data_IF_204634875486
#
_entry.id   IF_204634875486
#
_cell.length_a   1.000
_cell.length_b   1.000
_cell.length_c   1.000
_cell.angle_alpha   90.00
_cell.angle_beta   90.00
_cell.angle_gamma   90.00
#
_symmetry.space_group_name_H-M   'P 1'
#
loop_
_entity.id
_entity.type
_entity.pdbx_description
1 polymer ?
#
# COMPACT_ATOMS: atom_id res chain seq x y z
N UNK A 1 6.06 10.42 42.76
CA UNK A 1 5.58 9.18 44.51
C UNK A 1 6.58 9.50 45.52
N UNK A 2 7.92 9.26 45.07
CA UNK A 2 8.83 9.37 45.65
C UNK A 2 9.25 10.24 46.77
N UNK A 3 8.30 11.45 45.66
CA UNK A 3 9.09 12.97 46.38
C UNK A 3 7.65 13.65 47.41
N UNK A 4 6.41 12.79 47.58
CA UNK A 4 5.16 12.71 48.38
C UNK A 4 5.69 11.97 49.70
N UNK A 5 6.49 10.55 49.35
CA UNK A 5 6.91 9.67 50.51
C UNK A 5 8.52 10.62 51.47
N UNK A 6 9.21 11.09 50.68
CA UNK A 6 9.82 11.78 51.39
C UNK A 6 9.37 12.50 52.43
N UNK A 7 8.69 13.65 51.57
CA UNK A 7 7.77 15.04 52.34
C UNK A 7 6.97 14.26 53.76
N UNK A 8 6.86 12.97 53.84
CA UNK A 8 5.85 12.58 54.93
C UNK A 8 6.94 12.20 55.61
N UNK A 9 7.67 11.25 54.96
CA UNK A 9 9.03 10.80 56.02
C UNK A 9 9.18 11.73 56.69
N UNK A 10 9.70 12.98 56.16
CA UNK A 10 10.59 13.85 57.02
C UNK A 10 9.53 14.43 57.81
N UNK A 11 8.12 14.59 58.00
CA UNK A 11 7.28 14.51 58.59
C UNK A 11 6.91 14.10 59.85
N UNK A 12 7.35 12.86 59.74
CA UNK A 12 7.37 11.44 60.73
C UNK A 12 8.70 12.04 61.82
N UNK A 13 9.63 12.19 60.94
CA UNK A 13 11.03 12.28 61.65
C UNK A 13 11.23 13.61 62.40
N UNK A 14 10.42 14.65 62.14
CA UNK A 14 9.94 15.80 62.80
C UNK A 14 9.27 15.90 63.90
N UNK A 15 8.42 15.08 63.98
CA UNK A 15 6.84 14.94 64.56
C UNK A 15 5.34 15.72 64.34
N UNK A 16 4.45 14.94 64.58
CA UNK A 16 3.25 15.83 64.39
C UNK A 16 2.94 17.11 64.98
N UNK A 17 2.61 18.00 64.35
CA UNK A 17 1.70 18.59 64.82
C UNK A 17 0.85 19.20 64.66
N UNK A 18 -0.56 19.45 65.41
CA UNK A 18 -1.91 20.05 65.20
C UNK A 18 -2.57 20.77 65.19
N UNK A 19 -3.63 21.18 64.66
CA UNK A 19 -4.51 22.23 64.81
C UNK A 19 -5.26 22.18 65.80
N UNK A 20 -6.18 23.23 66.04
CA UNK A 20 -7.09 23.26 67.16
C UNK A 20 -8.58 22.21 66.91
N UNK A 21 -8.50 22.10 65.46
CA UNK A 21 -9.42 20.90 65.39
C UNK A 21 -8.67 19.27 66.02
N UNK A 22 -7.34 19.04 66.18
CA UNK A 22 -6.35 17.87 66.21
C UNK A 22 -6.23 17.36 64.84
N UNK A 23 -6.37 18.10 63.58
CA UNK A 23 -5.65 17.35 62.39
C UNK A 23 -4.47 17.60 62.19
N UNK A 24 -3.58 16.66 61.86
CA UNK A 24 -1.96 17.12 61.65
C UNK A 24 -1.98 18.31 60.12
N UNK A 25 -1.15 18.97 60.78
CA UNK A 25 -1.13 20.20 59.87
C UNK A 25 0.22 19.28 59.25
N UNK A 26 0.22 19.83 57.36
CA UNK A 26 1.35 19.70 56.79
C UNK A 26 1.69 20.94 55.76
N UNK A 27 2.93 20.70 55.30
CA UNK A 27 4.00 21.75 54.57
C UNK A 27 3.42 22.07 53.20
N UNK A 28 3.35 23.45 53.38
CA UNK A 28 2.69 23.86 52.11
C UNK A 28 3.16 22.79 50.48
N UNK A 29 4.63 22.47 50.76
CA UNK A 29 5.15 21.66 49.70
C UNK A 29 4.66 20.45 49.19
N UNK A 30 3.95 19.52 50.56
CA UNK A 30 3.45 18.25 50.81
C UNK A 30 2.13 18.29 50.41
N UNK A 31 1.06 19.31 50.86
CA UNK A 31 0.07 20.35 50.02
C UNK A 31 -0.14 19.78 48.55
N UNK A 32 0.78 21.05 47.82
CA UNK A 32 0.91 21.14 46.55
C UNK A 32 1.36 19.82 45.90
N UNK A 33 1.72 19.09 46.63
CA UNK A 33 2.53 17.68 45.77
C UNK A 33 1.04 16.61 45.85
N UNK A 34 0.34 16.49 46.36
CA UNK A 34 -0.80 15.91 47.11
C UNK A 34 -1.60 16.16 46.10
N UNK A 35 -2.04 17.61 45.57
CA UNK A 35 -3.03 18.18 44.97
C UNK A 35 -2.52 17.78 43.25
N UNK A 36 -1.61 18.21 43.19
CA UNK A 36 -0.49 17.53 41.72
C UNK A 36 -0.71 16.37 41.46
N UNK A 37 -1.03 15.40 42.98
CA UNK A 37 -1.05 13.28 41.93
C UNK A 37 -2.74 13.35 42.02
N UNK A 38 -3.33 14.25 43.08
CA UNK A 38 -4.83 14.23 42.23
C UNK A 38 -5.02 14.43 41.12
N UNK A 39 -4.57 15.83 40.68
CA UNK A 39 -5.02 15.90 38.98
C UNK A 39 -4.63 14.95 38.46
N UNK A 40 -2.99 14.77 38.40
CA UNK A 40 -2.41 13.73 37.68
C UNK A 40 -3.56 12.17 37.73
N UNK A 41 -3.95 11.98 38.64
CA UNK A 41 -4.70 10.49 38.48
C UNK A 41 -6.16 10.89 37.79
N UNK A 42 -6.93 11.56 37.92
CA UNK A 42 -7.80 12.43 37.22
C UNK A 42 -7.78 12.18 35.97
N UNK A 43 -6.59 12.90 35.18
CA UNK A 43 -6.11 13.03 33.65
C UNK A 43 -5.63 11.62 33.43
N UNK A 44 -5.20 11.40 34.63
CA UNK A 44 -4.54 9.54 33.71
C UNK A 44 -6.04 8.83 33.26
N UNK A 45 -7.02 9.15 34.46
CA UNK A 45 -8.44 8.14 34.61
C UNK A 45 -9.22 8.74 33.19
N UNK A 46 -9.35 9.94 33.14
CA UNK A 46 -9.93 10.62 31.85
C UNK A 46 -9.04 10.17 30.33
N UNK A 47 -7.73 10.19 29.89
CA UNK A 47 -6.76 9.92 29.00
C UNK A 47 -6.82 8.65 28.72
N UNK A 48 -7.07 7.56 29.96
CA UNK A 48 -7.22 6.42 29.80
C UNK A 48 -8.55 5.85 29.40
N UNK A 49 -9.47 6.40 29.37
CA UNK A 49 -10.55 6.27 29.11
C UNK A 49 -10.93 6.97 27.27
N UNK A 50 -10.13 7.87 27.20
CA UNK A 50 -10.39 8.10 26.18
C UNK A 50 -9.45 7.17 24.62
N UNK A 51 -8.70 6.83 25.80
CA UNK A 51 -7.58 5.89 24.56
C UNK A 51 -8.74 4.86 24.74
N UNK A 52 -9.04 4.13 25.30
CA UNK A 52 -10.10 3.10 25.02
C UNK A 52 -11.53 3.19 24.58
N UNK A 53 -11.95 4.58 24.38
CA UNK A 53 -12.88 4.89 23.51
C UNK A 53 -12.40 4.51 22.03
N UNK A 54 -11.06 5.60 21.93
CA UNK A 54 -10.39 5.43 20.27
C UNK A 54 -10.38 4.28 19.76
N UNK A 55 -9.35 3.30 20.68
CA UNK A 55 -9.03 1.77 20.37
C UNK A 55 -10.30 1.01 19.57
N UNK A 56 -11.79 1.22 20.26
CA UNK A 56 -12.97 0.63 19.97
C UNK A 56 -13.10 1.20 18.73
N UNK A 57 -13.21 2.76 18.31
CA UNK A 57 -13.30 3.08 16.88
C UNK A 57 -12.67 2.83 15.99
N UNK A 58 -11.27 2.68 16.49
CA UNK A 58 -10.23 2.02 15.18
C UNK A 58 -10.31 0.51 14.81
N UNK A 59 -10.95 0.19 15.69
CA UNK A 59 -11.59 -1.75 15.44
C UNK A 59 -12.59 -1.88 15.08
N UNK A 60 -13.83 -0.96 15.21
CA UNK A 60 -15.20 -0.56 14.43
C UNK A 60 -14.30 -0.29 12.91
N UNK A 61 -13.88 1.14 12.82
CA UNK A 61 -13.39 1.17 11.30
C UNK A 61 -12.69 0.39 10.81
N UNK A 62 -12.33 -0.64 11.10
CA UNK A 62 -11.41 -2.05 10.32
C UNK A 62 -12.59 -2.86 10.16
N UNK A 63 -13.40 -3.31 10.85
CA UNK A 63 -14.37 -3.85 10.69
C UNK A 63 -15.55 -3.83 9.58
N UNK A 64 -15.47 -2.69 9.37
CA UNK A 64 -16.24 -1.45 8.23
C UNK A 64 -15.60 -2.07 6.87
N UNK A 65 -14.66 -1.48 7.21
CA UNK A 65 -13.35 -2.00 5.82
C UNK A 65 -13.36 -3.17 5.31
N UNK A 66 -13.16 -4.31 6.47
CA UNK A 66 -13.25 -6.13 6.01
C UNK A 66 -14.62 -6.12 5.29
N UNK A 67 -15.48 -5.40 5.87
CA UNK A 67 -17.24 -5.96 5.26
C UNK A 67 -17.07 -5.06 3.97
N UNK A 68 -16.57 -3.94 3.95
CA UNK A 68 -16.42 -3.33 2.21
C UNK A 68 -15.89 -4.26 1.59
N UNK A 69 -14.28 -4.67 2.09
CA UNK A 69 -13.61 -5.55 1.04
C UNK A 69 -14.34 -6.76 0.73
N UNK A 70 -14.84 -7.63 1.94
CA UNK A 70 -15.93 -8.81 1.81
C UNK A 70 -17.18 -8.92 0.39
N UNK A 71 -17.77 -7.63 0.98
CA UNK A 71 -18.78 -7.18 -0.04
C UNK A 71 -18.14 -7.50 -1.38
N UNK A 72 -17.38 -6.11 -1.77
CA UNK A 72 -16.92 -6.08 -3.13
C UNK A 72 -16.51 -7.59 -4.00
N UNK A 73 -15.49 -8.32 -3.16
CA UNK A 73 -15.24 -9.55 -3.96
C UNK A 73 -15.89 -10.58 -4.01
N UNK A 74 -17.42 -10.54 -3.31
CA UNK A 74 -18.46 -11.43 -3.27
C UNK A 74 -19.15 -10.88 -4.28
N UNK A 75 -19.65 -9.45 -4.97
CA UNK A 75 -20.40 -9.03 -5.61
C UNK A 75 -19.69 -9.70 -7.06
N UNK A 76 -18.00 -9.45 -7.37
CA UNK A 76 -17.69 -9.87 -8.10
C UNK A 76 -17.02 -11.05 -8.32
N UNK A 77 -17.71 -11.81 -7.57
CA UNK A 77 -17.63 -13.45 -7.67
C UNK A 77 -18.87 -14.10 -8.02
N UNK A 78 -20.04 -13.49 -7.68
CA UNK A 78 -20.96 -13.34 -8.64
C UNK A 78 -21.48 -13.08 -9.73
N UNK A 79 -20.94 -11.72 -10.12
CA UNK A 79 -21.26 -10.91 -11.37
C UNK A 79 -20.05 -12.33 -12.35
N UNK A 80 -18.97 -12.84 -11.58
CA UNK A 80 -18.16 -13.35 -12.68
C UNK A 80 -18.65 -14.80 -12.96
N UNK A 81 -19.32 -15.02 -11.58
CA UNK A 81 -20.07 -16.96 -12.18
C UNK A 81 -21.15 -16.43 -13.00
N UNK A 82 -21.83 -15.25 -13.23
CA UNK A 82 -22.78 -15.39 -14.06
C UNK A 82 -22.74 -14.70 -15.61
N UNK A 83 -21.28 -14.45 -16.02
CA UNK A 83 -21.16 -14.16 -16.83
C UNK A 83 -19.94 -14.44 -17.41
N UNK A 84 -19.32 -15.73 -17.00
CA UNK A 84 -18.20 -16.61 -18.04
C UNK A 84 -18.44 -18.54 -16.51
N UNK A 85 -18.81 -18.43 -15.83
CA UNK A 85 -19.07 -19.80 -15.75
C UNK A 85 -20.36 -20.56 -16.42
N UNK A 86 -20.15 -21.35 -17.18
CA UNK A 86 -20.91 -22.73 -17.67
C UNK A 86 -21.25 -23.57 -17.13
N UNK A 87 -22.04 -24.64 -17.11
CA UNK A 87 -22.88 -25.86 -16.31
C UNK A 87 -21.46 -26.45 -16.35
N UNK A 88 -20.43 -26.38 -16.85
CA UNK A 88 -19.85 -27.47 -16.51
C UNK A 88 -18.46 -27.18 -15.69
N UNK A 89 -18.34 -26.09 -15.27
CA UNK A 89 -16.97 -25.68 -14.47
C UNK A 89 -17.41 -25.51 -13.03
N UNK A 90 -16.28 -26.31 -11.97
CA UNK A 90 -16.89 -26.35 -10.90
C UNK A 90 -16.34 -24.58 -9.87
N UNK A 91 -17.81 -23.83 -9.70
CA UNK A 91 -17.60 -22.67 -8.91
C UNK A 91 -16.31 -22.48 -7.42
N UNK A 92 -15.17 -21.53 -7.84
CA UNK A 92 -14.38 -21.55 -6.97
C UNK A 92 -14.56 -20.05 -6.53
N UNK A 93 -15.04 -19.34 -5.17
CA UNK A 93 -15.00 -18.47 -4.75
C UNK A 93 -13.43 -17.69 -4.59
N UNK A 94 -13.40 -16.48 -4.77
CA UNK A 94 -12.11 -15.77 -4.49
C UNK A 94 -12.12 -15.61 -3.36
N UNK A 95 -12.61 -15.51 -2.46
CA UNK A 95 -12.46 -15.91 -0.80
C UNK A 95 -11.84 -17.30 -0.80
N UNK A 96 -12.10 -18.48 -1.14
CA UNK A 96 -11.47 -19.57 -0.73
C UNK A 96 -10.43 -20.16 -1.78
N UNK A 97 -9.88 -19.53 -2.47
CA UNK A 97 -8.43 -19.72 -3.62
C UNK A 97 -7.68 -19.03 -2.75
N UNK A 98 -8.02 -17.90 -1.71
CA UNK A 98 -6.90 -16.97 -1.59
C UNK A 98 -6.25 -16.16 -2.27
N UNK A 99 -5.20 -14.85 -2.00
CA UNK A 99 -5.01 -14.18 -2.59
C UNK A 99 -3.90 -15.02 -3.82
N UNK A 100 -4.70 -14.96 -5.54
CA UNK A 100 -3.91 -15.61 -6.54
C UNK A 100 -3.95 -17.02 -6.88
N UNK A 101 -4.56 -17.81 -6.37
CA UNK A 101 -5.01 -19.05 -6.72
C UNK A 101 -6.51 -19.52 -7.22
N UNK A 102 -7.06 -18.67 -8.26
CA UNK A 102 -7.91 -18.83 -8.74
C UNK A 102 -7.65 -20.43 -9.85
N UNK A 103 -8.61 -21.09 -9.66
CA UNK A 103 -8.65 -21.69 -11.61
C UNK A 103 -8.61 -20.73 -12.46
N UNK A 104 -7.98 -20.33 -13.27
CA UNK A 104 -7.90 -19.75 -14.23
C UNK A 104 -6.53 -18.35 -13.85
N UNK A 105 -5.98 -18.63 -12.79
CA UNK A 105 -4.11 -18.22 -13.06
C UNK A 105 -3.98 -19.46 -12.38
N UNK A 106 -4.36 -20.80 -12.78
CA UNK A 106 -3.72 -21.78 -13.36
C UNK A 106 -3.43 -21.62 -14.78
N UNK A 107 -2.29 -21.14 -15.00
CA UNK A 107 -1.45 -21.50 -16.11
C UNK A 107 -1.37 -23.21 -16.77
N UNK A 108 -2.42 -23.14 -17.87
CA UNK A 108 -2.10 -24.33 -18.45
C UNK A 108 -1.05 -24.06 -19.46
N UNK A 109 0.67 -25.21 -19.44
CA UNK A 109 1.53 -24.93 -19.82
C UNK A 109 1.13 -25.04 -21.45
N UNK A 110 0.11 -25.60 -21.76
CA UNK A 110 -0.13 -25.63 -23.11
C UNK A 110 -0.95 -24.91 -23.91
N UNK A 111 -1.46 -23.77 -23.36
CA UNK A 111 -2.14 -22.88 -23.98
C UNK A 111 -1.36 -21.44 -23.92
N UNK A 112 -0.30 -21.45 -25.21
CA UNK A 112 0.49 -20.32 -24.57
C UNK A 112 -0.19 -19.27 -25.01
N UNK A 113 -1.00 -17.97 -24.20
CA UNK A 113 -0.80 -16.73 -24.63
C UNK A 113 0.36 -16.35 -24.81
N UNK A 114 0.44 -16.10 -26.53
CA UNK A 114 1.82 -15.57 -26.79
C UNK A 114 1.59 -14.39 -26.74
N UNK A 115 2.92 -13.58 -26.35
CA UNK A 115 2.88 -12.27 -26.03
C UNK A 115 3.29 -11.62 -27.77
N UNK A 116 2.83 -10.17 -27.50
CA UNK A 116 2.73 -9.93 -29.41
C UNK A 116 4.30 -10.11 -29.71
N UNK A 117 5.12 -9.90 -28.90
CA UNK A 117 6.89 -10.36 -29.64
C UNK A 117 6.66 -11.81 -30.29
N UNK A 118 6.50 -12.56 -29.17
CA UNK A 118 6.47 -13.90 -29.16
C UNK A 118 5.64 -14.23 -30.48
N UNK A 119 4.56 -13.99 -30.67
CA UNK A 119 3.70 -14.34 -31.64
C UNK A 119 4.26 -14.20 -33.26
N UNK A 120 5.09 -12.55 -32.94
CA UNK A 120 6.03 -12.18 -33.93
C UNK A 120 7.39 -12.99 -34.25
N UNK A 121 7.70 -13.61 -33.67
CA UNK A 121 9.02 -14.54 -33.14
C UNK A 121 8.22 -15.52 -33.87
N UNK A 122 7.15 -15.90 -33.44
CA UNK A 122 6.76 -17.22 -34.30
C UNK A 122 6.66 -17.08 -35.85
N UNK A 123 5.87 -16.01 -35.90
CA UNK A 123 5.45 -15.87 -37.40
C UNK A 123 6.81 -15.79 -38.21
N UNK A 124 7.96 -15.14 -37.69
CA UNK A 124 9.09 -15.01 -38.06
C UNK A 124 9.45 -16.28 -38.80
N UNK A 125 9.75 -17.07 -37.73
CA UNK A 125 10.28 -18.68 -37.72
C UNK A 125 9.46 -19.51 -38.79
N UNK A 126 7.98 -18.76 -39.03
CA UNK A 126 7.25 -19.97 -39.98
C UNK A 126 7.97 -19.57 -41.28
N UNK A 127 7.52 -18.31 -41.14
CA UNK A 127 8.70 -17.58 -42.96
C UNK A 127 9.68 -18.08 -42.95
N UNK A 128 10.12 -18.66 -42.33
CA UNK A 128 12.08 -19.20 -42.38
C UNK A 128 12.23 -20.34 -42.51
N UNK A 129 10.67 -21.10 -42.54
CA UNK A 129 11.11 -22.44 -42.74
C UNK A 129 10.94 -22.68 -44.22
N UNK A 130 10.81 -21.89 -44.84
CA UNK A 130 10.52 -21.89 -46.75
C UNK A 130 11.75 -21.85 -46.90
N UNK A 131 12.81 -21.50 -46.36
CA UNK A 131 14.62 -21.44 -46.29
C UNK A 131 14.95 -21.33 -45.43
N UNK A 132 15.27 -23.22 -45.25
CA UNK A 132 15.86 -23.53 -44.16
C UNK A 132 17.96 -23.42 -43.99
N UNK A 133 18.22 -22.99 -44.93
CA UNK A 133 19.60 -22.68 -45.23
C UNK A 133 19.88 -21.28 -44.82
N UNK A 134 18.81 -20.55 -44.80
CA UNK A 134 19.30 -18.89 -44.53
C UNK A 134 18.80 -18.75 -42.96
N UNK A 135 18.56 -19.59 -42.00
CA UNK A 135 17.42 -19.79 -40.79
C UNK A 135 18.65 -19.45 -39.67
N UNK A 136 20.04 -19.79 -40.02
CA UNK A 136 21.08 -19.88 -38.88
C UNK A 136 21.84 -17.84 -38.85
N UNK A 137 21.58 -17.43 -40.20
CA UNK A 137 22.19 -16.36 -40.83
C UNK A 137 21.10 -15.14 -40.41
N UNK A 138 19.69 -15.52 -40.43
CA UNK A 138 18.77 -14.73 -39.96
C UNK A 138 18.57 -14.75 -38.37
N UNK A 139 18.92 -15.65 -37.28
CA UNK A 139 19.02 -15.94 -35.97
C UNK A 139 20.32 -15.02 -35.88
N UNK A 140 21.11 -15.50 -36.29
CA UNK A 140 22.09 -14.35 -36.09
C UNK A 140 22.28 -12.86 -36.01
N UNK A 141 21.89 -12.23 -37.27
CA UNK A 141 21.33 -10.99 -37.55
C UNK A 141 20.94 -10.66 -36.39
N UNK A 142 19.14 -10.99 -36.09
CA UNK A 142 18.50 -10.68 -35.35
C UNK A 142 18.62 -10.60 -33.87
N UNK A 143 20.05 -11.39 -33.83
CA UNK A 143 20.83 -11.20 -32.21
C UNK A 143 21.27 -10.09 -32.53
N UNK A 144 22.37 -9.66 -33.13
CA UNK A 144 23.06 -8.64 -33.70
C UNK A 144 22.54 -7.36 -33.26
N UNK A 145 21.38 -7.11 -34.13
CA UNK A 145 20.62 -5.77 -34.00
C UNK A 145 19.67 -5.63 -32.73
N UNK A 146 19.54 -6.69 -32.08
CA UNK A 146 19.02 -6.63 -30.29
C UNK A 146 20.08 -5.69 -29.84
N UNK A 147 21.42 -6.52 -30.00
CA UNK A 147 23.02 -6.08 -29.17
C UNK A 147 22.81 -4.70 -29.44
N UNK A 148 22.56 -4.03 -30.79
CA UNK A 148 23.13 -2.95 -30.85
C UNK A 148 21.67 -1.70 -30.71
N UNK A 149 20.66 -2.38 -30.53
CA UNK A 149 19.35 -1.70 -30.01
C UNK A 149 19.81 -1.55 -28.41
N UNK A 150 20.34 -2.32 -27.81
CA UNK A 150 20.45 -2.37 -26.55
C UNK A 150 21.74 -1.95 -25.84
N UNK A 151 22.99 -1.87 -26.40
CA UNK A 151 23.87 -0.78 -26.65
C UNK A 151 23.90 0.56 -26.59
N UNK A 152 23.19 0.81 -27.78
CA UNK A 152 22.23 1.96 -27.94
C UNK A 152 21.55 2.87 -26.62
N UNK A 153 20.36 1.74 -26.60
CA UNK A 153 19.62 2.48 -25.43
C UNK A 153 20.74 2.41 -23.49
N UNK A 154 21.50 1.74 -23.41
CA UNK A 154 22.44 2.06 -22.60
C UNK A 154 23.48 3.15 -23.06
N UNK A 155 24.03 3.85 -24.11
CA UNK A 155 24.92 4.68 -24.41
C UNK A 155 23.95 6.07 -24.40
N UNK A 156 22.54 5.62 -24.10
CA UNK A 156 21.93 6.98 -24.13
C UNK A 156 22.10 7.16 -22.97
N UNK A 157 22.86 8.76 -22.88
CA UNK A 157 23.22 9.12 -21.34
C UNK A 157 21.73 9.81 -20.56
N UNK A 158 21.69 8.94 -19.52
CA UNK A 158 20.46 9.43 -18.62
C UNK A 158 20.22 10.95 -18.53
N UNK A 159 19.37 11.64 -18.42
CA UNK A 159 19.27 13.07 -18.17
C UNK A 159 19.30 13.20 -16.40
N UNK A 160 20.66 14.15 -16.74
CA UNK A 160 21.44 14.55 -15.48
C UNK A 160 20.16 14.37 -14.05
N UNK A 161 20.28 13.68 -13.18
CA UNK A 161 19.42 13.68 -11.99
C UNK A 161 19.48 14.95 -10.97
N UNK A 162 20.42 15.77 -11.40
CA UNK A 162 20.93 16.93 -10.64
C UNK A 162 19.71 17.92 -10.65
N UNK A 163 18.81 17.55 -11.66
CA UNK A 163 17.95 18.73 -11.52
C UNK A 163 16.01 17.84 -11.16
N UNK A 164 16.52 17.63 -9.70
CA UNK A 164 15.28 17.78 -8.90
C UNK A 164 14.24 19.36 -9.18
N UNK A 165 13.40 18.96 -9.63
CA UNK A 165 12.44 20.42 -10.16
C UNK A 165 11.93 20.35 -8.79
N UNK A 166 11.76 21.19 -8.23
CA UNK A 166 11.35 21.61 -7.05
C UNK A 166 9.53 21.59 -7.34
N UNK A 167 9.11 21.25 -6.24
CA UNK A 167 7.60 21.63 -6.62
C UNK A 167 6.89 23.03 -6.54
N UNK A 168 6.30 22.75 -8.04
CA UNK A 168 5.13 23.95 -8.40
C UNK A 168 5.69 24.68 -9.14
N UNK A 169 7.29 24.20 -10.17
CA UNK A 169 7.28 24.83 -11.26
C UNK A 169 6.29 24.48 -12.60
N UNK A 170 6.12 25.49 -13.13
CA UNK A 170 4.96 24.71 -14.05
C UNK A 170 5.52 24.16 -15.31
N UNK A 171 4.75 23.23 -15.78
CA UNK A 171 5.30 22.79 -16.82
C UNK A 171 4.77 23.06 -18.13
N UNK A 172 5.05 23.14 -19.12
CA UNK A 172 4.43 23.55 -20.27
C UNK A 172 3.93 22.02 -20.96
N UNK A 173 2.64 21.95 -20.51
CA UNK A 173 2.00 20.93 -21.80
C UNK A 173 2.02 21.08 -23.13
N UNK A 174 2.70 20.02 -23.71
CA UNK A 174 2.64 20.50 -25.23
C UNK A 174 1.62 19.03 -25.37
N UNK A 175 0.83 19.59 -26.08
CA UNK A 175 -0.24 19.17 -26.69
C UNK A 175 0.15 18.27 -28.15
N UNK A 176 0.19 17.08 -28.10
CA UNK A 176 0.60 16.38 -29.28
C UNK A 176 -0.78 16.32 -29.79
N UNK A 177 -0.44 16.78 -31.27
CA UNK A 177 -1.79 16.61 -31.83
C UNK A 177 -1.38 15.40 -32.93
N UNK A 178 -2.49 14.79 -32.70
CA UNK A 178 -2.82 13.47 -33.72
C UNK A 178 -2.09 13.59 -34.94
N UNK A 179 -1.33 12.52 -35.68
CA UNK A 179 -0.90 12.77 -36.78
C UNK A 179 -1.94 11.72 -38.12
N UNK A 180 -2.79 12.84 -38.17
CA UNK A 180 -4.36 12.47 -38.74
C UNK A 180 -5.39 12.67 -39.03
N UNK A 181 -5.39 14.30 -40.12
CA UNK A 181 -6.48 15.03 -40.13
C UNK A 181 -6.89 14.26 -41.38
N UNK A 182 -7.59 13.63 -41.38
CA UNK A 182 -8.69 13.48 -42.96
C UNK A 182 -9.48 14.75 -42.78
N UNK A 183 -8.91 15.25 -44.20
CA UNK A 183 -9.67 15.97 -45.24
C UNK A 183 -10.68 15.82 -45.16
N UNK A 184 -12.35 15.62 -45.30
CA UNK A 184 -13.30 15.21 -46.15
C UNK A 184 -13.48 16.68 -46.87
N UNK A 185 -13.07 15.99 -48.29
CA UNK A 185 -13.54 17.23 -49.04
C UNK A 185 -14.93 17.13 -49.66
N UNK A 186 -16.45 17.58 -49.09
CA UNK A 186 -17.38 17.26 -49.34
C UNK A 186 -17.54 18.46 -51.14
N UNK A 187 -17.99 17.25 -51.99
CA UNK A 187 -18.14 17.63 -53.66
C UNK A 187 -19.49 18.73 -53.81
#
# INVERSE_FOLDING_TARGET
MEKLDTLKAEREAEGFTYNEDGETIISESEFLEIKNLKTFKQNYRLHHEDLKALKAEIQYCQKLVDQCRHKLVKEFDNWYSESFVTAEDPVQTAQQAGFGQRQGTSYNPNVGLEDEGEKVERLHEQLLMDDPDSVAFQKARMRTDRRKVFDRALSQTQPDQNTTKKPGTPTKIMSNKPPNKMEIQIR
#
